data_IF_403577350488
#
_entry.id   IF_403577350488
#
_cell.length_a   1.000
_cell.length_b   1.000
_cell.length_c   1.000
_cell.angle_alpha   90.00
_cell.angle_beta   90.00
_cell.angle_gamma   90.00
#
_symmetry.space_group_name_H-M   'P 1'
#
loop_
_entity.id
_entity.type
_entity.pdbx_description
1 polymer ?
#
# COMPACT_ATOMS: atom_id res chain seq x y z
N UNK A 1 -12.56 -27.39 6.38
CA UNK A 1 -13.15 -27.96 5.08
C UNK A 1 -13.07 -29.58 6.03
N UNK A 2 -12.33 -30.11 6.72
CA UNK A 2 -12.31 -31.36 7.31
C UNK A 2 -13.24 -31.64 8.50
N UNK A 3 -13.63 -30.18 8.94
CA UNK A 3 -14.64 -30.58 9.89
C UNK A 3 -16.33 -31.06 9.90
N UNK A 4 -16.55 -30.26 8.35
CA UNK A 4 -18.04 -30.49 8.07
C UNK A 4 -18.35 -31.66 7.77
N UNK A 5 -17.50 -32.66 7.12
CA UNK A 5 -17.73 -34.02 6.60
C UNK A 5 -18.01 -35.05 7.53
N UNK A 6 -17.08 -34.74 8.76
CA UNK A 6 -17.79 -35.62 10.18
C UNK A 6 -18.87 -35.21 10.75
N UNK A 7 -19.13 -34.25 11.00
CA UNK A 7 -20.45 -34.02 11.40
C UNK A 7 -21.74 -34.51 10.23
N UNK A 8 -21.93 -34.15 9.20
CA UNK A 8 -22.66 -35.12 8.08
C UNK A 8 -22.72 -36.20 8.51
N UNK A 9 -22.07 -36.95 8.54
CA UNK A 9 -20.95 -38.46 8.60
C UNK A 9 -21.87 -39.06 9.50
N UNK A 10 -21.57 -38.06 11.03
CA UNK A 10 -22.36 -38.47 12.33
C UNK A 10 -24.20 -38.45 12.46
N UNK A 11 -24.69 -37.19 11.46
CA UNK A 11 -25.96 -37.19 10.93
C UNK A 11 -26.35 -38.42 10.21
N UNK A 12 -25.74 -39.05 9.74
CA UNK A 12 -26.17 -40.51 8.04
C UNK A 12 -26.06 -41.09 9.26
N UNK A 13 -25.04 -41.91 10.41
CA UNK A 13 -25.16 -42.63 11.05
C UNK A 13 -26.59 -42.88 12.40
N UNK A 14 -26.82 -41.58 12.81
CA UNK A 14 -27.78 -41.54 13.66
C UNK A 14 -29.01 -41.73 13.06
N UNK A 15 -29.50 -41.60 11.99
CA UNK A 15 -30.35 -41.38 11.18
C UNK A 15 -30.31 -42.54 10.88
N UNK A 16 -29.84 -43.59 10.21
CA UNK A 16 -29.67 -44.82 9.85
C UNK A 16 -30.25 -45.57 11.10
N UNK A 17 -29.42 -45.24 12.26
CA UNK A 17 -29.76 -46.36 13.95
C UNK A 17 -31.13 -45.61 14.01
N UNK A 18 -32.03 -44.59 13.65
CA UNK A 18 -33.25 -44.68 13.93
C UNK A 18 -34.30 -45.33 13.18
N UNK A 19 -33.47 -45.41 11.73
CA UNK A 19 -35.00 -46.15 10.82
C UNK A 19 -34.64 -47.82 10.92
N UNK A 20 -33.27 -48.33 11.50
CA UNK A 20 -33.06 -49.18 11.84
C UNK A 20 -33.90 -50.20 12.91
N UNK A 21 -33.99 -49.12 13.78
CA UNK A 21 -35.11 -48.76 15.40
C UNK A 21 -36.41 -49.16 14.72
N UNK A 22 -37.10 -48.12 13.62
CA UNK A 22 -38.41 -48.21 13.41
C UNK A 22 -39.06 -49.47 12.68
N UNK A 23 -37.66 -49.41 12.19
CA UNK A 23 -38.17 -51.43 11.21
C UNK A 23 -38.08 -52.17 12.43
N UNK A 24 -37.32 -52.61 12.92
CA UNK A 24 -37.39 -53.57 13.95
C UNK A 24 -38.66 -53.63 14.61
N UNK A 25 -39.10 -52.48 15.36
CA UNK A 25 -40.32 -52.16 16.01
C UNK A 25 -41.73 -52.51 14.85
N UNK A 26 -41.87 -52.13 14.03
CA UNK A 26 -42.04 -52.30 12.94
C UNK A 26 -42.36 -54.15 13.19
N UNK A 27 -41.59 -54.82 12.82
CA UNK A 27 -41.42 -56.47 13.06
C UNK A 27 -41.90 -56.32 14.09
N UNK A 28 -41.77 -56.33 15.36
CA UNK A 28 -42.16 -56.94 16.43
C UNK A 28 -43.64 -56.58 16.41
N UNK A 29 -44.38 -55.27 16.20
CA UNK A 29 -45.51 -55.08 15.89
C UNK A 29 -46.54 -55.76 15.13
N UNK A 30 -45.47 -56.43 13.79
CA UNK A 30 -45.92 -57.59 12.93
C UNK A 30 -46.32 -59.17 13.17
N UNK A 31 -45.04 -59.07 14.04
CA UNK A 31 -45.34 -60.40 14.87
C UNK A 31 -46.44 -61.36 15.71
N UNK A 32 -46.44 -59.66 16.59
CA UNK A 32 -47.59 -59.32 17.33
C UNK A 32 -48.93 -59.81 16.88
N UNK A 33 -48.96 -59.27 16.09
CA UNK A 33 -49.95 -59.07 15.42
C UNK A 33 -50.50 -60.37 14.47
N UNK A 34 -49.27 -60.96 14.16
CA UNK A 34 -49.38 -62.56 13.53
C UNK A 34 -49.65 -63.05 15.04
N UNK A 35 -49.12 -63.68 16.48
CA UNK A 35 -49.60 -64.21 17.44
C UNK A 35 -50.96 -63.73 18.16
N UNK A 36 -51.09 -62.43 17.65
CA UNK A 36 -52.61 -61.92 17.73
C UNK A 36 -53.83 -62.61 16.96
N UNK A 37 -53.27 -62.93 15.92
CA UNK A 37 -53.99 -63.52 14.83
C UNK A 37 -54.18 -65.42 14.90
N UNK A 38 -53.63 -65.73 16.00
CA UNK A 38 -53.49 -67.14 16.87
C UNK A 38 -53.73 -68.03 15.65
N UNK A 39 -52.72 -68.69 15.58
CA UNK A 39 -53.10 -70.31 14.89
C UNK A 39 -54.14 -70.86 15.11
N UNK A 40 -55.26 -70.92 13.83
CA UNK A 40 -56.74 -71.40 13.65
C UNK A 40 -56.18 -72.71 13.51
N UNK A 41 -56.19 -73.14 14.95
CA UNK A 41 -56.33 -74.68 14.53
C UNK A 41 -57.15 -75.56 14.08
N UNK A 42 -56.62 -75.84 12.51
CA UNK A 42 -57.73 -77.12 11.70
C UNK A 42 -58.19 -78.15 12.67
N UNK A 43 -58.91 -78.43 13.21
CA UNK A 43 -59.44 -79.56 13.65
C UNK A 43 -59.72 -79.61 15.00
N UNK A 44 -60.60 -78.84 15.41
CA UNK A 44 -61.89 -78.98 16.61
C UNK A 44 -62.79 -79.65 16.31
N UNK A 45 -63.38 -80.56 17.16
CA UNK A 45 -64.69 -81.72 17.27
C UNK A 45 -66.29 -80.67 17.38
N UNK A 46 -66.14 -79.55 16.51
CA UNK A 46 -67.57 -78.72 15.93
C UNK A 46 -67.41 -77.79 15.32
N UNK A 47 -67.22 -78.55 13.65
CA UNK A 47 -66.32 -77.70 13.13
C UNK A 47 -67.98 -77.04 12.56
N UNK A 48 -68.07 -75.76 11.59
CA UNK A 48 -69.20 -75.11 10.70
C UNK A 48 -69.00 -76.18 9.72
N UNK A 49 -70.14 -77.04 9.19
CA UNK A 49 -69.98 -77.64 8.24
C UNK A 49 -69.75 -76.92 7.11
N UNK A 50 -69.72 -77.62 5.81
CA UNK A 50 -68.77 -76.35 4.56
C UNK A 50 -69.31 -75.21 4.33
N UNK A 51 -69.28 -74.23 3.90
CA UNK A 51 -69.88 -73.20 3.47
C UNK A 51 -71.47 -72.77 2.94
N UNK A 52 -71.30 -73.98 1.72
CA UNK A 52 -72.52 -74.10 1.14
C UNK A 52 -73.79 -74.45 1.50
N UNK A 53 -73.32 -75.44 2.99
CA UNK A 53 -74.94 -75.82 3.50
C UNK A 53 -75.37 -74.74 4.33
N UNK A 54 -75.02 -74.13 4.27
CA UNK A 54 -75.27 -72.39 4.84
C UNK A 54 -75.64 -71.46 4.40
N UNK A 55 -75.93 -71.34 2.81
CA UNK A 55 -75.70 -70.83 1.90
C UNK A 55 -74.57 -69.58 1.76
N UNK A 56 -74.17 -69.57 2.06
CA UNK A 56 -72.92 -68.61 1.86
C UNK A 56 -72.04 -68.47 0.53
N UNK A 57 -72.08 -69.32 0.12
CA UNK A 57 -71.42 -69.78 -1.42
C UNK A 57 -72.26 -70.91 -2.33
N UNK A 58 -72.41 -70.76 -3.52
CA UNK A 58 -73.17 -71.54 -3.91
C UNK A 58 -72.87 -73.28 -3.76
N UNK A 59 -73.67 -74.27 -3.65
CA UNK A 59 -73.34 -75.71 -3.75
C UNK A 59 -72.65 -76.57 -4.88
N UNK A 60 -71.33 -77.25 -4.33
CA UNK A 60 -71.13 -78.17 -5.74
C UNK A 60 -71.73 -78.66 -6.30
N UNK A 61 -71.75 -78.59 -7.80
CA UNK A 61 -73.32 -79.50 -8.46
C UNK A 61 -72.95 -80.51 -8.81
N UNK A 62 -71.42 -80.99 -9.18
CA UNK A 62 -71.00 -82.20 -9.84
C UNK A 62 -70.99 -83.19 -8.81
N UNK A 63 -70.84 -84.19 -8.80
CA UNK A 63 -70.41 -85.29 -8.60
C UNK A 63 -69.39 -86.70 -8.76
N UNK A 64 -68.32 -86.88 -8.10
CA UNK A 64 -67.16 -87.80 -8.65
C UNK A 64 -67.21 -88.68 -7.56
N UNK A 65 -67.46 -90.18 -8.54
CA UNK A 65 -67.16 -91.43 -7.82
C UNK A 65 -65.93 -91.50 -7.58
N UNK A 66 -65.07 -91.77 -6.45
CA UNK A 66 -64.03 -92.33 -5.76
C UNK A 66 -63.71 -93.69 -5.59
N UNK A 67 -64.60 -94.45 -6.13
CA UNK A 67 -64.74 -96.31 -5.87
C UNK A 67 -65.79 -96.16 -4.64
N UNK A 68 -65.33 -96.15 -3.50
CA UNK A 68 -66.14 -96.39 -2.30
C UNK A 68 -66.76 -95.41 -1.43
N UNK A 69 -66.56 -94.37 -2.37
CA UNK A 69 -67.46 -93.15 -1.72
C UNK A 69 -67.32 -92.10 -2.78
N UNK A 70 -68.40 -91.23 -3.07
CA UNK A 70 -69.17 -90.44 -3.60
C UNK A 70 -68.95 -88.77 -3.41
N UNK A 71 -67.85 -88.10 -3.85
CA UNK A 71 -67.77 -86.34 -3.30
C UNK A 71 -68.56 -85.64 -3.91
N UNK A 72 -68.80 -84.73 -3.62
CA UNK A 72 -69.35 -83.38 -4.48
C UNK A 72 -68.40 -82.34 -4.66
N UNK A 73 -68.50 -82.29 -6.06
CA UNK A 73 -67.23 -81.09 -6.23
C UNK A 73 -67.74 -79.92 -7.05
N UNK A 74 -66.85 -79.39 -7.10
CA UNK A 74 -67.39 -77.67 -7.87
C UNK A 74 -66.85 -77.84 -9.02
N UNK A 75 -68.10 -77.75 -10.22
CA UNK A 75 -67.60 -77.49 -11.72
C UNK A 75 -66.60 -76.83 -12.42
N UNK A 76 -66.09 -76.40 -13.33
CA UNK A 76 -65.00 -76.07 -13.80
C UNK A 76 -65.86 -74.67 -13.96
N UNK A 77 -66.95 -74.19 -14.17
CA UNK A 77 -67.56 -72.63 -14.32
C UNK A 77 -67.88 -72.32 -12.55
N UNK A 78 -68.03 -73.00 -11.90
CA UNK A 78 -68.19 -72.57 -10.20
C UNK A 78 -67.19 -72.28 -9.44
N UNK A 79 -66.16 -72.98 -10.30
CA UNK A 79 -64.05 -72.44 -9.71
C UNK A 79 -63.65 -71.51 -10.18
N UNK A 80 -64.29 -71.33 -11.98
CA UNK A 80 -63.78 -69.97 -12.60
C UNK A 80 -64.79 -68.59 -11.63
N UNK A 81 -63.74 -67.94 -11.42
CA UNK A 81 -64.72 -66.22 -11.08
C UNK A 81 -65.20 -66.15 -12.66
N UNK A 82 -66.38 -65.79 -13.18
CA UNK A 82 -66.86 -65.39 -13.91
C UNK A 82 -65.76 -64.16 -15.01
N UNK A 83 -65.16 -64.67 -16.23
CA UNK A 83 -64.20 -63.67 -16.67
C UNK A 83 -65.18 -62.13 -16.80
N UNK A 84 -66.35 -62.29 -16.89
CA UNK A 84 -67.22 -60.86 -16.74
C UNK A 84 -66.60 -60.08 -15.35
N UNK A 85 -66.95 -61.22 -14.27
CA UNK A 85 -66.31 -60.47 -13.18
C UNK A 85 -65.30 -60.16 -12.90
N UNK A 86 -64.24 -60.73 -13.29
CA UNK A 86 -62.35 -60.34 -13.48
C UNK A 86 -62.64 -58.98 -14.72
N UNK A 87 -63.52 -58.71 -15.12
CA UNK A 87 -62.77 -57.71 -16.68
C UNK A 87 -63.26 -56.43 -15.82
N UNK A 88 -64.57 -57.10 -15.44
CA UNK A 88 -65.31 -55.75 -14.54
C UNK A 88 -64.66 -54.82 -13.52
N UNK A 89 -63.86 -56.06 -12.59
CA UNK A 89 -63.15 -55.31 -11.29
C UNK A 89 -61.77 -54.91 -12.00
N UNK A 90 -61.54 -55.26 -13.48
CA UNK A 90 -60.19 -55.24 -13.81
C UNK A 90 -60.51 -53.72 -14.64
N UNK A 91 -61.53 -53.51 -14.91
CA UNK A 91 -62.08 -52.29 -15.95
C UNK A 91 -62.32 -51.33 -14.91
N UNK A 92 -62.87 -51.13 -13.65
CA UNK A 92 -62.90 -50.50 -12.21
C UNK A 92 -61.28 -50.02 -12.09
N UNK A 93 -60.60 -51.30 -11.56
CA UNK A 93 -58.75 -50.84 -11.20
C UNK A 93 -58.14 -49.77 -12.14
N UNK A 94 -58.33 -50.51 -13.60
CA UNK A 94 -57.50 -49.39 -14.35
C UNK A 94 -58.55 -47.56 -14.01
N UNK A 95 -59.95 -47.50 -14.37
CA UNK A 95 -60.72 -46.31 -14.52
C UNK A 95 -60.08 -45.14 -13.25
N UNK A 96 -59.81 -46.01 -11.54
CA UNK A 96 -59.24 -45.53 -10.78
C UNK A 96 -57.89 -44.95 -11.01
N UNK A 97 -57.07 -46.01 -11.18
CA UNK A 97 -55.64 -45.84 -11.56
C UNK A 97 -55.38 -44.73 -12.54
N UNK A 98 -56.20 -44.35 -13.72
CA UNK A 98 -56.44 -43.10 -14.39
C UNK A 98 -56.62 -42.25 -13.69
N UNK A 99 -57.71 -41.93 -13.32
CA UNK A 99 -58.36 -41.15 -12.44
C UNK A 99 -57.13 -40.51 -11.34
N UNK A 100 -56.28 -41.32 -10.93
CA UNK A 100 -55.26 -41.24 -9.84
C UNK A 100 -54.07 -40.58 -10.72
N UNK A 101 -53.48 -41.03 -11.88
CA UNK A 101 -53.11 -40.31 -12.76
C UNK A 101 -53.10 -38.97 -13.09
N UNK A 102 -54.46 -38.23 -13.83
CA UNK A 102 -54.67 -37.24 -13.59
C UNK A 102 -54.70 -36.45 -12.52
N UNK A 103 -55.15 -36.73 -11.54
CA UNK A 103 -55.16 -36.08 -10.31
C UNK A 103 -53.33 -35.53 -9.93
N UNK A 104 -52.72 -37.02 -10.52
CA UNK A 104 -51.18 -36.73 -10.00
C UNK A 104 -50.49 -35.69 -10.97
N UNK A 105 -50.85 -35.50 -12.22
CA UNK A 105 -50.86 -34.60 -13.47
C UNK A 105 -51.19 -33.18 -13.13
N UNK A 106 -52.39 -33.65 -12.47
CA UNK A 106 -53.00 -31.63 -12.01
C UNK A 106 -52.36 -31.72 -11.31
N UNK A 107 -52.03 -32.04 -10.27
CA UNK A 107 -50.86 -31.86 -8.81
C UNK A 107 -49.37 -31.26 -9.40
N UNK A 108 -48.78 -31.91 -10.64
CA UNK A 108 -47.44 -31.36 -11.44
C UNK A 108 -48.06 -30.04 -11.49
N UNK A 109 -49.18 -30.22 -12.69
CA UNK A 109 -49.10 -28.65 -13.40
C UNK A 109 -49.51 -27.36 -12.41
N UNK A 110 -50.08 -27.83 -11.38
CA UNK A 110 -50.27 -26.60 -10.17
C UNK A 110 -48.70 -25.98 -9.63
N UNK A 111 -48.22 -27.29 -9.06
CA UNK A 111 -47.08 -26.63 -8.93
C UNK A 111 -46.13 -26.32 -9.76
N UNK A 112 -45.71 -26.80 -11.02
CA UNK A 112 -45.49 -26.12 -11.95
C UNK A 112 -45.69 -24.47 -12.42
N UNK A 113 -46.90 -23.77 -11.86
CA UNK A 113 -47.58 -22.83 -12.32
C UNK A 113 -47.32 -22.30 -11.26
N UNK A 114 -46.70 -22.09 -9.82
CA UNK A 114 -46.91 -21.94 -8.96
C UNK A 114 -45.04 -21.14 -8.99
N UNK A 115 -44.24 -22.22 -9.15
CA UNK A 115 -42.68 -22.30 -9.73
C UNK A 115 -42.61 -21.11 -11.01
N UNK A 116 -43.38 -21.38 -11.67
CA UNK A 116 -43.53 -20.32 -13.00
C UNK A 116 -43.61 -18.70 -12.41
N UNK A 117 -44.43 -18.69 -11.07
CA UNK A 117 -44.75 -17.27 -10.91
C UNK A 117 -43.81 -17.32 -9.98
N UNK A 118 -43.13 -17.82 -9.25
CA UNK A 118 -41.89 -17.48 -8.05
C UNK A 118 -40.58 -17.60 -9.10
N UNK A 119 -40.64 -18.09 -10.09
CA UNK A 119 -39.67 -17.45 -11.33
C UNK A 119 -39.63 -15.96 -12.00
N UNK A 120 -40.95 -15.76 -12.24
CA UNK A 120 -41.01 -14.06 -12.80
C UNK A 120 -40.95 -13.50 -11.78
N UNK A 121 -41.82 -13.43 -10.15
CA UNK A 121 -41.00 -12.78 -9.06
C UNK A 121 -39.67 -12.49 -9.09
N UNK A 122 -38.67 -13.99 -9.19
CA UNK A 122 -37.30 -13.96 -9.11
C UNK A 122 -36.72 -12.52 -9.94
N UNK A 123 -37.06 -12.45 -11.05
CA UNK A 123 -36.90 -12.02 -12.21
C UNK A 123 -36.94 -10.22 -12.05
N UNK A 124 -38.32 -10.07 -11.65
CA UNK A 124 -38.58 -8.90 -11.39
C UNK A 124 -37.78 -8.35 -10.28
N UNK A 125 -37.48 -8.80 -8.79
CA UNK A 125 -36.68 -8.47 -8.13
C UNK A 125 -35.08 -8.28 -8.23
N UNK A 126 -34.94 -9.37 -9.38
CA UNK A 126 -32.75 -9.35 -10.06
C UNK A 126 -32.93 -7.93 -11.13
N UNK A 127 -34.16 -7.69 -11.83
CA UNK A 127 -34.26 -6.29 -12.50
C UNK A 127 -34.20 -5.20 -11.70
N UNK A 128 -35.19 -4.89 -10.17
CA UNK A 128 -34.97 -3.85 -9.62
C UNK A 128 -33.55 -3.92 -8.80
N UNK A 129 -33.43 -4.81 -8.04
CA UNK A 129 -31.54 -5.10 -7.97
C UNK A 129 -30.87 -4.84 -8.76
N UNK A 130 -30.52 -4.83 -10.42
CA UNK A 130 -29.85 -4.54 -10.95
C UNK A 130 -29.72 -2.59 -11.27
N UNK A 131 -30.95 -2.15 -11.56
CA UNK A 131 -31.09 -0.95 -11.85
C UNK A 131 -31.16 -0.12 -10.29
N UNK A 132 -31.58 -0.20 -9.18
CA UNK A 132 -30.73 0.43 -7.97
C UNK A 132 -28.94 0.32 -7.68
N UNK A 133 -28.43 -1.02 -8.21
CA UNK A 133 -27.34 -0.97 -8.17
C UNK A 133 -26.55 -0.20 -9.35
N UNK A 134 -27.28 0.02 -10.78
CA UNK A 134 -27.14 1.05 -11.85
C UNK A 134 -26.98 2.53 -11.40
N UNK A 135 -27.88 2.82 -10.44
CA UNK A 135 -28.17 4.02 -9.98
C UNK A 135 -27.04 4.59 -8.65
N UNK A 136 -26.98 3.36 -7.93
CA UNK A 136 -25.48 3.87 -6.82
C UNK A 136 -24.50 3.86 -7.54
N UNK A 137 -24.34 3.31 -8.78
CA UNK A 137 -22.81 3.53 -9.21
C UNK A 137 -22.71 4.67 -10.07
N UNK A 138 -24.00 4.97 -10.74
CA UNK A 138 -24.14 6.25 -11.21
C UNK A 138 -23.88 7.29 -10.24
N UNK A 139 -24.33 7.20 -9.21
CA UNK A 139 -24.24 8.33 -7.73
C UNK A 139 -22.53 8.52 -7.11
N UNK A 140 -22.29 7.05 -7.28
CA UNK A 140 -20.78 7.22 -6.91
C UNK A 140 -19.79 7.42 -7.73
N UNK A 141 -20.14 6.98 -8.84
CA UNK A 141 -19.35 8.20 -10.29
C UNK A 141 -19.65 9.21 -10.04
N UNK A 142 -20.88 10.38 -10.30
CA UNK A 142 -21.16 11.09 -10.13
C UNK A 142 -20.20 12.23 -9.08
N UNK A 143 -19.91 11.58 -7.82
CA UNK A 143 -19.57 12.18 -6.72
C UNK A 143 -17.60 11.52 -6.61
N UNK A 144 -17.06 10.77 -7.46
CA UNK A 144 -15.96 10.76 -7.58
C UNK A 144 -15.94 12.01 -8.45
N UNK A 145 -16.56 12.72 -9.84
CA UNK A 145 -16.55 13.16 -10.65
C UNK A 145 -16.36 14.57 -9.66
N UNK A 146 -16.96 15.10 -9.08
CA UNK A 146 -17.27 16.03 -8.26
C UNK A 146 -15.93 16.38 -7.36
N UNK A 147 -15.80 15.32 -7.01
CA UNK A 147 -13.99 15.06 -5.97
C UNK A 147 -13.21 16.20 -6.48
N UNK A 148 -12.78 14.95 -7.64
CA UNK A 148 -11.84 15.48 -8.59
C UNK A 148 -11.58 16.67 -9.00
N UNK A 149 -13.15 17.48 -9.33
CA UNK A 149 -13.42 18.26 -10.28
C UNK A 149 -13.31 19.47 -8.42
N UNK A 150 -12.94 19.45 -8.01
CA UNK A 150 -12.68 20.26 -6.23
C UNK A 150 -11.22 20.18 -6.24
N UNK A 151 -10.78 18.52 -6.41
CA UNK A 151 -9.28 18.61 -6.53
C UNK A 151 -8.48 19.51 -6.99
N UNK A 152 -9.03 19.35 -8.51
CA UNK A 152 -8.33 20.17 -9.68
C UNK A 152 -8.54 21.34 -9.22
N UNK A 153 -9.83 22.27 -8.97
CA UNK A 153 -9.87 23.50 -8.36
C UNK A 153 -8.98 24.00 -7.32
N UNK A 154 -8.66 23.03 -6.32
CA UNK A 154 -7.94 23.32 -4.75
C UNK A 154 -6.38 23.48 -5.88
N UNK A 155 -6.11 22.57 -6.60
CA UNK A 155 -5.36 22.33 -6.83
C UNK A 155 -4.32 23.94 -7.89
N UNK A 156 -5.42 23.99 -8.61
CA UNK A 156 -5.24 25.77 -9.55
C UNK A 156 -5.28 26.47 -8.81
N UNK A 157 -6.08 26.68 -7.51
CA UNK A 157 -5.77 27.98 -6.35
C UNK A 157 -4.70 27.57 -5.72
N UNK A 158 -3.91 26.80 -5.18
CA UNK A 158 -2.50 26.42 -4.68
C UNK A 158 -1.76 26.92 -5.78
N UNK A 159 -1.52 26.59 -6.79
CA UNK A 159 -0.82 26.95 -7.68
C UNK A 159 -1.12 28.46 -7.96
N UNK A 160 -1.81 28.93 -8.55
CA UNK A 160 -2.07 30.40 -8.51
C UNK A 160 -1.60 30.99 -7.05
N UNK A 161 -1.61 30.75 -5.97
CA UNK A 161 -1.22 31.21 -4.67
C UNK A 161 0.53 31.22 -4.86
N UNK A 162 1.12 30.02 -5.15
CA UNK A 162 2.30 29.98 -5.04
C UNK A 162 2.95 30.93 -6.27
N UNK A 163 2.13 31.00 -7.06
CA UNK A 163 2.92 31.85 -8.17
C UNK A 163 2.64 33.42 -8.19
N UNK A 164 1.73 33.77 -7.08
CA UNK A 164 1.29 35.01 -6.86
C UNK A 164 2.63 35.35 -5.50
N UNK A 165 2.68 34.33 -4.82
CA UNK A 165 3.98 33.93 -3.75
C UNK A 165 5.39 34.58 -4.66
N UNK A 166 5.35 33.85 -5.33
CA UNK A 166 6.38 33.80 -6.37
C UNK A 166 6.82 35.11 -7.04
N UNK A 167 5.98 35.96 -7.57
CA UNK A 167 6.37 37.09 -7.74
C UNK A 167 6.23 37.98 -6.88
N UNK A 168 5.97 38.16 -5.81
CA UNK A 168 5.85 38.68 -4.39
C UNK A 168 7.41 38.89 -4.36
N UNK A 169 8.08 37.46 -4.21
CA UNK A 169 9.53 37.65 -4.02
C UNK A 169 10.10 37.42 -5.07
N UNK A 170 9.85 37.56 -6.12
CA UNK A 170 11.03 38.28 -7.63
C UNK A 170 11.25 39.78 -7.55
N UNK A 171 9.65 40.76 -7.23
CA UNK A 171 9.41 41.66 -6.88
C UNK A 171 10.46 42.42 -5.77
N UNK A 172 10.50 41.33 -4.59
CA UNK A 172 11.30 42.27 -3.47
C UNK A 172 12.47 41.81 -3.76
N UNK A 173 12.95 40.69 -4.69
CA UNK A 173 14.50 40.28 -4.81
C UNK A 173 14.84 41.81 -6.23
N UNK A 174 14.35 41.77 -7.15
CA UNK A 174 14.20 43.01 -7.72
C UNK A 174 15.00 44.51 -7.11
N UNK A 175 13.71 44.69 -6.00
CA UNK A 175 14.33 46.21 -5.01
C UNK A 175 15.28 46.07 -4.50
N UNK A 176 15.60 44.93 -3.77
CA UNK A 176 17.04 44.59 -2.98
C UNK A 176 18.01 44.74 -3.85
N UNK A 177 18.11 44.00 -5.13
CA UNK A 177 19.10 44.23 -6.16
C UNK A 177 18.93 46.28 -6.98
N UNK A 178 18.02 46.65 -6.82
CA UNK A 178 18.43 48.24 -6.90
C UNK A 178 18.95 48.67 -5.73
N UNK A 179 18.69 48.00 -4.81
CA UNK A 179 19.43 49.10 -3.48
C UNK A 179 21.20 48.47 -3.30
N UNK A 180 21.33 47.27 -3.46
CA UNK A 180 22.66 46.79 -3.57
C UNK A 180 23.19 48.02 -4.70
N UNK A 181 22.40 48.10 -5.90
CA UNK A 181 23.22 48.56 -7.12
C UNK A 181 23.61 50.28 -6.60
N UNK A 182 22.55 50.69 -6.15
CA UNK A 182 22.61 51.88 -5.62
C UNK A 182 23.63 52.28 -4.50
N UNK A 183 23.75 51.51 -3.65
CA UNK A 183 25.07 51.62 -2.88
C UNK A 183 26.43 51.07 -3.13
N UNK A 184 26.49 50.15 -4.34
CA UNK A 184 27.56 50.17 -5.06
C UNK A 184 28.10 51.46 -5.57
N UNK A 185 27.04 52.11 -6.54
CA UNK A 185 26.99 53.06 -7.12
C UNK A 185 27.70 54.32 -6.26
N UNK A 186 27.26 54.22 -4.81
CA UNK A 186 27.77 55.49 -4.27
C UNK A 186 29.02 55.45 -3.55
N UNK A 187 29.48 53.72 -3.51
CA UNK A 187 30.52 53.57 -2.78
C UNK A 187 31.51 53.62 -4.28
N UNK A 188 31.56 53.67 -5.19
CA UNK A 188 32.34 54.20 -6.62
C UNK A 188 32.15 55.37 -6.20
N UNK A 189 31.49 56.39 -5.99
CA UNK A 189 31.66 57.74 -5.55
C UNK A 189 31.85 58.07 -4.97
N UNK A 190 32.02 57.37 -3.96
CA UNK A 190 32.93 57.81 -2.34
C UNK A 190 34.22 58.00 -3.23
N UNK A 191 34.75 56.32 -3.69
CA UNK A 191 36.06 56.09 -4.13
C UNK A 191 36.60 57.04 -5.13
N UNK A 192 35.77 57.58 -5.96
CA UNK A 192 36.36 58.27 -7.05
C UNK A 192 36.44 59.65 -6.56
N UNK A 193 35.88 60.34 -5.83
CA UNK A 193 35.89 61.57 -4.77
C UNK A 193 37.48 61.60 -4.16
N UNK A 194 37.68 60.05 -3.82
CA UNK A 194 38.74 60.10 -2.44
C UNK A 194 39.92 59.75 -3.50
N UNK A 195 39.83 59.23 -4.51
CA UNK A 195 41.09 58.95 -5.69
C UNK A 195 41.28 60.30 -6.45
N UNK A 196 39.98 61.13 -6.33
CA UNK A 196 40.23 62.38 -6.96
C UNK A 196 41.03 63.15 -6.03
N UNK A 197 40.61 63.60 -4.58
CA UNK A 197 41.15 63.68 -3.81
C UNK A 197 42.29 63.60 -3.23
N UNK A 198 43.10 62.35 -3.66
CA UNK A 198 44.47 61.79 -3.54
C UNK A 198 45.55 62.19 -4.59
N UNK A 199 44.75 62.27 -5.44
CA UNK A 199 45.04 63.17 -6.88
C UNK A 199 45.67 64.58 -6.55
N UNK A 200 44.94 65.29 -6.11
CA UNK A 200 45.28 66.69 -6.01
C UNK A 200 45.74 66.57 -5.07
N UNK A 201 46.00 65.74 -3.47
CA UNK A 201 47.18 65.33 -2.93
C UNK A 201 48.59 65.11 -3.45
N UNK A 202 48.25 63.90 -4.44
CA UNK A 202 49.64 63.53 -5.17
C UNK A 202 50.34 65.17 -5.96
N UNK A 203 49.21 65.89 -6.68
CA UNK A 203 50.08 66.87 -7.40
C UNK A 203 50.71 68.04 -6.47
N UNK A 204 49.86 68.46 -5.46
CA UNK A 204 50.28 69.33 -4.28
C UNK A 204 52.05 68.70 -3.95
N UNK A 205 51.82 67.39 -3.63
CA UNK A 205 52.89 66.54 -3.03
C UNK A 205 54.08 66.52 -4.12
N UNK A 206 53.72 66.34 -5.40
CA UNK A 206 54.54 66.52 -6.45
C UNK A 206 54.91 67.94 -6.42
N UNK A 207 54.62 69.15 -6.24
CA UNK A 207 54.63 70.03 -6.20
C UNK A 207 55.90 70.50 -4.87
N UNK A 208 55.52 69.80 -3.86
CA UNK A 208 56.42 69.92 -2.70
C UNK A 208 57.33 68.92 -2.67
N UNK A 209 57.59 67.91 -3.86
CA UNK A 209 58.34 66.78 -3.64
C UNK A 209 59.35 67.27 -4.51
N UNK A 210 59.46 68.41 -5.87
CA UNK A 210 60.41 69.10 -6.40
C UNK A 210 61.41 70.02 -5.77
N UNK A 211 60.79 70.48 -4.57
CA UNK A 211 61.51 71.28 -2.80
C UNK A 211 62.28 70.02 -2.37
N UNK A 212 61.90 69.15 -1.85
CA UNK A 212 62.74 68.25 -0.70
C UNK A 212 63.27 67.34 -1.77
N UNK A 213 63.38 66.77 -3.26
CA UNK A 213 64.45 65.65 -3.51
C UNK A 213 66.06 66.25 -4.05
N UNK A 214 65.86 67.83 -4.61
CA UNK A 214 67.15 68.45 -4.50
C UNK A 214 67.81 68.34 -3.05
N UNK A 215 67.53 68.36 -2.08
CA UNK A 215 68.09 68.26 -0.17
C UNK A 215 68.49 66.83 -0.05
N UNK A 216 67.88 65.91 -0.76
CA UNK A 216 67.90 64.81 -0.36
C UNK A 216 69.08 63.83 -1.32
N UNK A 217 68.64 64.18 -2.55
CA UNK A 217 69.86 63.30 -3.38
C UNK A 217 71.23 63.07 -3.27
N UNK A 218 71.37 64.38 -2.57
CA UNK A 218 72.98 64.75 -1.24
C UNK A 218 73.14 64.06 0.02
N UNK A 219 71.74 63.14 0.29
CA UNK A 219 71.88 62.15 1.58
C UNK A 219 71.67 60.68 1.15
N UNK A 220 71.32 60.86 0.48
CA UNK A 220 70.59 58.99 -0.60
C UNK A 220 71.86 58.23 -0.60
N UNK A 221 73.05 58.77 -1.19
CA UNK A 221 73.90 58.02 -1.72
C UNK A 221 74.77 57.41 -0.75
N UNK A 222 74.51 57.73 0.55
CA UNK A 222 75.17 57.57 1.86
C UNK A 222 74.70 56.05 1.83
N UNK A 223 72.85 55.81 1.83
CA UNK A 223 72.07 55.06 2.61
C UNK A 223 72.30 53.79 1.26
N UNK A 224 72.21 53.67 0.69
CA UNK A 224 72.16 53.04 -0.46
C UNK A 224 73.17 51.46 -0.07
N UNK A 225 73.30 51.46 0.35
CA UNK A 225 74.51 50.02 0.73
C UNK A 225 73.63 49.01 2.04
N UNK A 226 72.47 49.38 2.13
CA UNK A 226 71.60 48.33 3.44
C UNK A 226 70.49 48.08 3.04
N UNK A 227 70.55 46.78 1.84
CA UNK A 227 69.02 46.44 2.02
C UNK A 227 68.93 44.95 2.33
N UNK A 228 67.50 45.42 3.18
CA UNK A 228 67.06 43.86 3.13
C UNK A 228 65.57 44.31 3.11
N UNK A 229 64.55 43.88 2.40
CA UNK A 229 63.34 44.42 2.47
C UNK A 229 62.51 43.19 3.71
N UNK A 230 62.29 44.40 5.11
CA UNK A 230 61.18 43.85 5.52
C UNK A 230 59.72 44.94 5.15
N UNK A 231 59.44 44.11 4.30
CA UNK A 231 58.46 44.33 3.73
C UNK A 231 57.07 44.54 4.95
N UNK A 232 56.15 45.65 5.63
CA UNK A 232 55.28 45.93 6.92
C UNK A 232 54.70 44.73 7.34
N UNK A 233 54.73 43.62 7.76
CA UNK A 233 53.30 43.30 8.66
C UNK A 233 52.58 44.18 9.57
N UNK A 234 52.00 44.62 9.24
CA UNK A 234 50.21 45.18 9.57
C UNK A 234 50.49 44.25 11.11
N UNK A 235 50.75 44.48 12.40
CA UNK A 235 50.35 43.92 13.65
C UNK A 235 49.31 42.87 14.14
N UNK A 236 49.18 41.77 13.46
CA UNK A 236 48.29 40.68 13.97
C UNK A 236 48.18 41.22 15.53
N UNK A 237 46.60 41.35 15.51
CA UNK A 237 46.22 41.21 17.11
C UNK A 237 45.69 39.98 17.35
N UNK A 238 45.87 39.32 18.78
CA UNK A 238 45.94 37.97 18.96
C UNK A 238 45.02 37.30 19.72
N UNK A 239 43.95 38.48 19.18
CA UNK A 239 42.71 38.58 19.87
C UNK A 239 41.05 38.25 18.91
N UNK A 240 41.45 37.83 17.35
CA UNK A 240 40.47 38.07 16.27
C UNK A 240 40.97 36.69 15.38
N UNK A 241 40.35 35.65 15.07
CA UNK A 241 40.35 35.14 14.12
C UNK A 241 40.57 35.23 12.84
N UNK A 242 41.66 34.61 11.74
CA UNK A 242 41.63 35.38 10.90
C UNK A 242 42.33 34.09 9.93
N UNK A 243 41.52 34.58 8.68
CA UNK A 243 42.15 33.52 7.56
C UNK A 243 43.28 34.41 6.42
N UNK A 244 44.88 33.65 6.57
CA UNK A 244 45.83 33.95 5.99
C UNK A 244 46.12 33.09 4.93
N UNK A 245 46.45 33.90 3.46
CA UNK A 245 46.76 33.64 2.50
C UNK A 245 47.94 33.86 2.33
N UNK A 246 49.23 33.50 2.71
CA UNK A 246 50.93 33.65 2.47
C UNK A 246 51.74 33.16 1.53
N UNK A 247 51.99 33.59 0.54
CA UNK A 247 53.02 32.92 -0.53
C UNK A 247 54.46 33.18 0.00
N UNK A 248 54.57 31.74 0.61
CA UNK A 248 55.83 31.78 0.82
C UNK A 248 57.11 31.76 -0.30
N UNK A 249 58.13 32.19 -0.21
CA UNK A 249 59.36 31.82 -1.18
C UNK A 249 60.03 30.87 -0.51
N UNK A 250 60.53 29.76 -1.66
CA UNK A 250 61.51 28.73 -0.85
C UNK A 250 62.34 29.04 -2.07
N UNK A 251 63.56 28.99 -1.59
CA UNK A 251 64.65 28.99 -2.03
C UNK A 251 65.71 27.77 -2.25
N UNK A 252 65.79 26.62 -3.26
CA UNK A 252 66.04 25.36 -3.43
C UNK A 252 68.04 25.53 -3.58
N UNK A 253 68.37 24.31 -2.62
CA UNK A 253 70.08 24.41 -3.11
C UNK A 253 70.45 24.51 -4.57
N UNK A 254 69.62 23.57 -5.55
CA UNK A 254 69.51 23.58 -6.98
C UNK A 254 69.01 25.14 -7.68
N UNK A 255 68.98 25.76 -6.98
CA UNK A 255 68.68 27.28 -7.72
C UNK A 255 67.45 27.12 -7.76
N UNK A 256 66.85 26.50 -7.84
CA UNK A 256 65.08 26.88 -8.37
C UNK A 256 64.36 27.34 -7.06
N UNK A 257 63.83 28.60 -7.75
CA UNK A 257 62.80 29.00 -6.48
C UNK A 257 61.39 28.73 -6.84
N UNK A 258 60.60 27.98 -5.52
CA UNK A 258 58.75 27.57 -6.00
C UNK A 258 58.46 29.02 -4.73
N UNK A 259 57.16 29.17 -4.94
CA UNK A 259 56.04 30.07 -4.46
C UNK A 259 55.17 29.54 -4.11
N UNK A 260 55.03 28.32 -3.39
CA UNK A 260 54.12 27.47 -2.17
C UNK A 260 52.85 28.62 -1.70
N UNK A 261 51.95 28.27 -1.86
CA UNK A 261 50.67 28.76 -1.47
C UNK A 261 50.46 28.34 -0.24
N UNK A 262 50.32 29.14 1.43
CA UNK A 262 49.89 28.32 2.44
C UNK A 262 48.47 29.01 2.69
N UNK A 263 47.36 28.35 2.90
CA UNK A 263 46.15 28.46 3.62
C UNK A 263 46.64 28.54 5.52
N UNK A 264 46.28 29.50 6.04
CA UNK A 264 46.65 29.45 6.93
C UNK A 264 45.51 29.76 8.13
N UNK A 265 44.63 29.28 8.82
CA UNK A 265 43.88 29.53 9.68
C UNK A 265 44.24 29.73 11.06
N UNK A 266 43.95 31.58 11.40
CA UNK A 266 44.55 31.42 12.83
C UNK A 266 43.54 31.23 13.65
N UNK A 267 43.37 30.69 14.70
CA UNK A 267 42.17 30.56 15.55
C UNK A 267 42.66 30.74 17.41
N UNK A 268 42.89 32.22 17.93
CA UNK A 268 43.48 32.22 19.03
C UNK A 268 42.52 31.04 20.02
N UNK A 269 43.23 30.69 21.06
CA UNK A 269 43.07 29.72 22.25
C UNK A 269 41.72 30.89 22.54
N UNK A 270 42.03 31.45 23.32
CA UNK A 270 41.06 32.83 24.08
C UNK A 270 39.59 32.71 23.55
N UNK A 271 39.63 32.54 22.32
CA UNK A 271 38.16 32.82 22.01
C UNK A 271 36.88 32.14 22.20
N UNK A 272 35.88 32.25 22.18
CA UNK A 272 34.81 31.68 22.39
C UNK A 272 35.06 30.45 21.36
N UNK A 273 34.20 28.93 22.15
CA UNK A 273 34.18 27.78 20.52
C UNK A 273 33.05 28.15 19.86
N UNK A 274 31.79 28.95 19.62
CA UNK A 274 31.06 28.91 18.92
C UNK A 274 31.75 29.91 17.69
N UNK A 275 32.71 31.00 17.93
CA UNK A 275 33.42 31.68 17.04
C UNK A 275 34.14 30.40 16.35
N UNK A 276 35.37 29.41 16.67
CA UNK A 276 35.87 28.44 16.19
C UNK A 276 35.26 27.55 15.13
N UNK A 277 33.90 27.42 15.63
CA UNK A 277 33.22 26.36 15.04
C UNK A 277 32.66 26.86 13.62
N UNK A 278 32.27 27.95 13.93
CA UNK A 278 32.00 29.24 12.83
C UNK A 278 33.27 29.18 11.80
N UNK A 279 34.34 29.33 12.07
CA UNK A 279 35.82 29.70 11.11
C UNK A 279 35.89 28.09 10.78
N UNK A 280 36.21 26.93 11.18
CA UNK A 280 36.27 25.67 11.01
C UNK A 280 35.65 25.04 10.53
N UNK A 281 34.49 25.40 9.97
CA UNK A 281 33.31 25.10 9.14
C UNK A 281 33.28 25.38 7.70
N UNK A 282 34.48 26.68 7.50
CA UNK A 282 34.48 27.54 6.17
C UNK A 282 35.84 27.12 5.58
N UNK A 283 36.48 26.52 6.34
CA UNK A 283 37.86 26.46 5.73
C UNK A 283 38.14 25.44 4.83
N UNK A 284 37.62 24.30 4.83
CA UNK A 284 37.02 23.29 4.10
C UNK A 284 36.87 23.98 2.54
N UNK A 285 35.84 24.53 2.63
CA UNK A 285 34.93 25.21 1.08
C UNK A 285 36.01 26.12 0.46
N UNK A 286 36.79 27.20 1.53
CA UNK A 286 37.38 28.24 1.13
C UNK A 286 38.83 27.26 0.24
N UNK A 287 39.68 26.51 1.19
CA UNK A 287 40.98 25.84 0.63
C UNK A 287 40.22 25.13 -0.62
N UNK A 288 39.57 24.14 -0.81
CA UNK A 288 39.42 23.97 -1.88
C UNK A 288 38.58 24.44 -2.87
N UNK A 289 37.52 25.22 -3.00
CA UNK A 289 36.42 25.88 -3.77
C UNK A 289 37.21 27.36 -4.33
N UNK A 290 37.58 28.14 -3.17
CA UNK A 290 37.89 29.26 -3.93
C UNK A 290 39.50 29.48 -3.64
N UNK A 291 40.48 28.82 -3.07
CA UNK A 291 41.70 29.03 -3.04
C UNK A 291 42.43 28.32 -3.70
N UNK A 292 42.08 26.87 -4.43
CA UNK A 292 42.24 25.86 -4.71
C UNK A 292 43.35 25.50 -4.16
N UNK A 293 43.80 25.66 -2.73
CA UNK A 293 44.97 25.27 -2.34
C UNK A 293 45.27 23.92 -1.39
N UNK A 294 46.33 23.03 -1.95
CA UNK A 294 45.87 21.82 -1.88
C UNK A 294 45.98 21.07 0.04
N UNK A 295 46.17 21.67 0.80
CA UNK A 295 46.48 21.84 2.36
C UNK A 295 46.59 23.35 2.90
N UNK A 296 45.52 23.11 4.10
CA UNK A 296 45.52 24.28 4.81
C UNK A 296 46.04 23.60 6.32
N UNK A 297 46.30 24.52 7.21
CA UNK A 297 47.32 25.01 8.17
C UNK A 297 46.32 25.36 9.37
N UNK A 298 46.25 24.80 10.77
CA UNK A 298 45.65 25.88 11.83
C UNK A 298 46.65 26.21 12.85
N UNK A 299 46.48 27.46 12.88
CA UNK A 299 47.75 28.02 13.91
C UNK A 299 46.75 28.32 14.99
N UNK A 300 47.62 28.66 16.11
CA UNK A 300 46.43 29.00 17.57
C UNK A 300 47.51 29.84 18.47
N UNK A 301 48.76 29.85 17.98
CA UNK A 301 49.59 31.07 18.65
C UNK A 301 51.00 32.03 17.25
N UNK A 302 50.42 33.39 17.64
CA UNK A 302 50.76 33.77 16.69
C UNK A 302 52.53 33.35 16.25
N UNK A 303 53.27 33.41 17.45
CA UNK A 303 54.17 33.66 17.94
C UNK A 303 54.83 31.57 16.91
N UNK A 304 53.87 31.10 16.93
CA UNK A 304 54.45 29.73 16.01
C UNK A 304 54.55 29.62 14.60
N UNK A 305 53.84 31.10 14.12
CA UNK A 305 54.31 31.13 12.63
C UNK A 305 55.41 31.56 12.34
N UNK A 306 56.27 30.74 12.19
CA UNK A 306 57.85 30.97 11.55
C UNK A 306 58.05 30.22 10.35
N UNK A 307 59.24 30.60 9.62
CA UNK A 307 59.55 30.26 8.07
C UNK A 307 59.46 28.77 8.37
N UNK A 308 60.14 28.23 9.60
CA UNK A 308 60.66 26.73 9.76
C UNK A 308 59.55 26.78 10.06
N UNK A 309 58.20 26.90 11.05
CA UNK A 309 57.36 25.63 11.31
C UNK A 309 56.40 25.93 9.71
N UNK A 310 56.13 26.32 8.59
CA UNK A 310 55.83 26.52 7.89
C UNK A 310 55.82 25.76 6.70
N UNK A 311 57.41 25.56 6.39
CA UNK A 311 57.47 24.66 5.65
C UNK A 311 57.98 23.35 6.21
N UNK A 312 57.61 23.34 7.37
CA UNK A 312 57.56 21.67 7.88
C UNK A 312 56.20 21.21 7.71
N UNK A 313 55.37 22.65 7.65
CA UNK A 313 53.73 21.85 7.58
C UNK A 313 53.03 21.49 6.26
N UNK A 314 53.66 22.35 5.51
CA UNK A 314 53.59 22.55 3.96
C UNK A 314 54.81 21.44 3.05
N UNK A 315 55.19 20.44 4.40
CA UNK A 315 56.43 19.00 3.81
C UNK A 315 57.31 19.67 2.15
N UNK A 316 57.75 20.70 2.66
CA UNK A 316 58.50 21.33 1.55
C UNK A 316 59.96 20.67 1.73
N UNK A 317 60.49 19.69 1.09
CA UNK A 317 61.44 18.86 1.03
C UNK A 317 62.42 20.40 0.23
N UNK A 318 63.52 20.74 1.15
CA UNK A 318 64.50 21.48 0.30
C UNK A 318 65.59 20.15 -0.26
N UNK A 319 65.80 20.03 -1.23
CA UNK A 319 66.59 18.90 -1.78
C UNK A 319 68.25 20.24 -2.46
#
# INVERSE_FOLDING_TARGET
MASLDAEEAKALQELEAEYEKKRTELRKSFEEKRKSLGSSAVGGMKGLGPRWTRGEIEAPAASRSMGSYTVRVYTEEQQAPSFEKKMTLWEREQAEAHGLEEERAARIAALDSVRAREAEAARLREEEWRKQDEERFAQEDARRKQLLEEQEKAQRAAEERGNREKAELEASLVEEQKRLKAEQDRQAEIFRKKHEAEAVVRSNADEYRYTFEEGMEKKIQTFRQRGQRRRRVQKLEDTEPRYLLFIHTVKHSDGRTQFPIAFICFLPETMPTHVKVMYTRAVNDLAENTFKVPKYVMLEELEDLTATWLEKKLEIVRK
#
